data_IF_669022071452
#
_entry.id   IF_669022071452
#
_cell.length_a   1.000
_cell.length_b   1.000
_cell.length_c   1.000
_cell.angle_alpha   90.00
_cell.angle_beta   90.00
_cell.angle_gamma   90.00
#
_symmetry.space_group_name_H-M   'P 1'
#
loop_
_entity.id
_entity.type
_entity.pdbx_description
1 polymer ?
#
# COMPACT_ATOMS: atom_id res chain seq x y z
N UNK A 1 5.63 6.30 -5.23
CA UNK A 1 6.06 7.17 -3.82
C UNK A 1 7.34 7.68 -3.68
N UNK A 2 8.20 9.19 -3.39
CA UNK A 2 9.33 9.99 -3.58
C UNK A 2 10.32 9.44 -2.74
N UNK A 3 11.78 9.59 -2.38
CA UNK A 3 12.62 8.99 -1.25
C UNK A 3 11.94 10.26 -0.08
N UNK A 4 11.69 9.26 0.99
CA UNK A 4 11.33 10.18 2.17
C UNK A 4 12.33 9.62 3.23
N UNK A 5 12.50 10.92 3.94
CA UNK A 5 13.62 10.91 4.95
C UNK A 5 13.30 9.81 6.40
N UNK A 6 14.15 9.13 7.25
CA UNK A 6 13.59 8.65 8.37
C UNK A 6 12.57 9.34 9.04
N UNK A 7 11.26 8.61 9.57
CA UNK A 7 9.69 9.34 9.95
C UNK A 7 9.00 8.09 10.80
N UNK A 8 8.45 8.99 12.25
CA UNK A 8 7.53 8.10 12.09
C UNK A 8 5.84 8.94 12.39
N UNK A 9 6.00 9.70 11.15
CA UNK A 9 4.58 10.65 11.75
C UNK A 9 3.68 10.39 10.69
N UNK A 10 3.24 9.15 10.05
CA UNK A 10 2.72 9.33 8.60
C UNK A 10 1.15 8.79 9.86
N UNK A 11 0.88 8.48 10.71
CA UNK A 11 -0.68 8.78 11.45
C UNK A 11 -0.60 9.36 12.92
N UNK A 12 0.10 10.54 12.74
CA UNK A 12 0.71 11.40 13.91
C UNK A 12 -0.29 12.87 13.55
N UNK A 13 -1.56 12.51 13.47
CA UNK A 13 -2.49 14.13 13.31
C UNK A 13 -2.22 14.88 14.58
N UNK A 14 -2.68 16.22 14.47
CA UNK A 14 -3.06 17.05 15.44
C UNK A 14 -3.88 16.88 16.40
N UNK A 15 -3.84 17.23 17.56
CA UNK A 15 -4.70 16.60 18.44
C UNK A 15 -5.78 17.60 18.61
N UNK A 16 -5.90 18.76 18.06
CA UNK A 16 -6.86 19.83 17.73
C UNK A 16 -7.62 19.16 17.02
N UNK A 17 -7.63 18.39 15.77
CA UNK A 17 -8.70 17.28 14.90
C UNK A 17 -9.24 15.94 15.94
N UNK A 18 -8.54 15.74 16.74
CA UNK A 18 -9.40 14.84 17.58
C UNK A 18 -10.73 14.95 18.76
N UNK A 19 -11.77 14.76 18.38
CA UNK A 19 -13.47 14.49 18.66
C UNK A 19 -14.37 15.97 18.40
N UNK A 20 -13.71 16.02 16.56
CA UNK A 20 -14.21 17.12 16.02
C UNK A 20 -13.84 16.64 14.35
N UNK A 21 -14.11 15.43 14.66
CA UNK A 21 -13.69 14.73 12.66
C UNK A 21 -14.70 14.84 11.35
N UNK A 22 -14.79 15.50 11.07
CA UNK A 22 -15.50 15.18 9.46
C UNK A 22 -15.39 14.17 8.61
N UNK A 23 -13.67 14.70 8.26
CA UNK A 23 -13.27 14.09 6.93
C UNK A 23 -11.83 13.71 7.77
N UNK A 24 -11.51 12.42 7.15
CA UNK A 24 -10.07 12.15 7.59
C UNK A 24 -8.78 10.91 6.52
N UNK A 25 -8.28 11.43 6.37
CA UNK A 25 -7.94 10.40 4.77
C UNK A 25 -6.18 10.42 4.94
N UNK A 26 -5.81 9.93 4.46
CA UNK A 26 -3.99 9.33 4.25
C UNK A 26 -3.71 9.38 2.91
N UNK A 27 -2.56 10.24 2.64
CA UNK A 27 -1.92 9.91 1.20
C UNK A 27 -0.77 9.51 1.49
N UNK A 28 0.69 9.13 0.41
CA UNK A 28 1.06 8.23 0.42
C UNK A 28 2.36 8.61 1.60
N UNK A 29 2.63 9.80 2.16
CA UNK A 29 3.47 9.85 3.13
C UNK A 29 3.01 10.72 3.89
N UNK A 30 1.75 11.12 3.73
CA UNK A 30 1.21 12.79 4.63
C UNK A 30 -0.41 12.08 4.98
N UNK A 31 -0.84 13.04 5.61
CA UNK A 31 -2.57 12.62 5.58
C UNK A 31 -3.13 14.11 5.52
N UNK A 32 -4.43 13.90 5.78
CA UNK A 32 -5.40 15.35 5.89
C UNK A 32 -6.79 14.91 6.81
N UNK A 33 -6.87 15.87 7.71
CA UNK A 33 -8.04 15.55 8.05
C UNK A 33 -9.08 16.82 7.78
N UNK A 34 -10.60 17.26 8.36
CA UNK A 34 -11.31 18.25 7.99
C UNK A 34 -12.12 18.13 9.61
N UNK A 35 -11.66 19.37 9.92
CA UNK A 35 -12.71 19.70 11.54
C UNK A 35 -14.16 19.79 11.57
N UNK A 36 -14.87 19.91 12.28
CA UNK A 36 -16.28 20.24 12.82
C UNK A 36 -16.54 21.82 12.77
N UNK A 37 -14.95 22.30 13.03
CA UNK A 37 -14.39 23.82 13.04
C UNK A 37 -14.15 24.43 11.57
N UNK A 38 -14.49 23.54 11.01
CA UNK A 38 -14.00 23.88 9.26
C UNK A 38 -12.82 24.21 9.09
N UNK A 39 -11.55 23.80 9.84
CA UNK A 39 -10.45 23.61 9.66
C UNK A 39 -9.84 22.28 8.91
N UNK A 40 -8.79 22.84 8.08
CA UNK A 40 -8.33 22.13 7.30
C UNK A 40 -7.09 21.20 8.23
N UNK A 41 -6.54 20.17 8.27
CA UNK A 41 -5.31 19.68 9.19
C UNK A 41 -4.38 18.99 8.44
N UNK A 42 -3.40 18.80 8.62
CA UNK A 42 -2.30 17.98 7.68
C UNK A 42 -1.12 17.60 8.61
N UNK A 43 -0.31 16.27 8.42
CA UNK A 43 0.62 15.48 8.94
C UNK A 43 1.29 14.94 8.24
N UNK A 44 2.34 14.23 8.54
CA UNK A 44 3.21 13.16 8.41
C UNK A 44 4.58 14.17 7.56
N UNK A 45 4.89 14.05 5.90
CA UNK A 45 5.92 14.43 5.57
C UNK A 45 5.43 15.32 4.49
N UNK A 46 5.57 16.49 4.64
CA UNK A 46 4.71 17.79 3.61
C UNK A 46 5.97 17.96 2.81
N UNK A 47 5.79 18.61 1.61
CA UNK A 47 6.65 19.22 0.79
C UNK A 47 6.12 20.91 0.73
N UNK A 48 7.04 21.30 0.19
CA UNK A 48 6.94 23.19 1.04
C UNK A 48 5.60 23.70 -0.42
N UNK A 49 4.84 22.92 -0.94
CA UNK A 49 3.70 23.13 -2.10
C UNK A 49 2.60 22.29 -1.52
N UNK A 50 2.71 21.45 -0.33
CA UNK A 50 1.79 21.04 0.70
C UNK A 50 1.63 21.47 1.78
N UNK A 51 2.35 22.38 1.92
CA UNK A 51 2.29 23.60 3.01
C UNK A 51 1.95 24.63 3.02
N UNK A 52 2.01 25.02 1.48
CA UNK A 52 0.62 25.67 1.09
C UNK A 52 -0.97 25.57 0.92
N UNK A 53 -1.28 25.05 2.05
CA UNK A 53 -2.22 24.79 2.49
C UNK A 53 -3.67 25.92 2.41
N UNK A 54 -5.18 25.35 1.85
CA UNK A 54 -6.07 26.91 1.36
C UNK A 54 -6.78 27.22 2.59
N UNK A 55 -6.57 28.49 2.86
CA UNK A 55 -7.62 29.03 3.79
C UNK A 55 -9.26 28.99 3.28
N UNK A 56 -9.48 27.78 3.35
CA UNK A 56 -11.53 28.16 3.32
C UNK A 56 -12.50 28.85 4.36
N UNK A 57 -13.43 29.63 3.63
CA UNK A 57 -13.79 30.67 4.16
C UNK A 57 -15.34 29.58 4.74
N UNK A 58 -15.42 28.76 3.99
CA UNK A 58 -16.99 28.20 4.53
C UNK A 58 -16.45 26.31 5.05
N UNK A 59 -17.36 25.67 5.91
CA UNK A 59 -16.73 24.44 6.09
C UNK A 59 -16.45 23.53 5.15
N UNK A 60 -15.39 22.68 5.58
CA UNK A 60 -15.01 21.72 4.86
C UNK A 60 -15.57 20.32 5.47
N UNK A 61 -16.19 19.68 4.36
CA UNK A 61 -16.88 18.33 4.30
C UNK A 61 -16.05 16.89 4.04
N UNK A 62 -15.50 17.59 2.96
CA UNK A 62 -14.85 16.29 2.70
C UNK A 62 -13.09 16.69 2.34
N UNK A 63 -12.37 15.43 3.14
CA UNK A 63 -10.74 16.10 1.88
C UNK A 63 -10.55 14.75 1.39
N UNK A 64 -9.50 14.49 0.66
CA UNK A 64 -8.74 13.83 -0.25
C UNK A 64 -6.88 13.51 -0.14
N UNK A 65 -6.30 12.84 0.07
CA UNK A 65 -5.12 12.93 -0.48
C UNK A 65 -4.42 11.91 -1.04
N UNK A 66 -3.71 12.58 -1.88
CA UNK A 66 -2.92 11.79 -3.19
C UNK A 66 -1.30 11.23 -3.31
N UNK A 67 -0.83 11.07 -4.09
CA UNK A 67 0.34 10.64 -4.00
C UNK A 67 1.28 12.39 -3.09
N UNK A 68 1.06 13.08 -3.92
CA UNK A 68 1.56 14.26 -3.53
C UNK A 68 1.16 15.91 -3.42
N UNK A 69 -0.04 15.94 -3.92
CA UNK A 69 -1.43 16.94 -3.54
C UNK A 69 -3.07 16.34 -3.09
N UNK A 70 -3.47 17.33 -2.40
CA UNK A 70 -4.67 16.83 -1.78
C UNK A 70 -6.12 18.20 -2.12
N UNK A 71 -7.16 17.61 -1.77
CA UNK A 71 -8.30 17.98 -2.09
C UNK A 71 -9.14 18.10 -1.13
N UNK A 72 -9.97 19.29 -1.05
CA UNK A 72 -11.03 19.46 0.25
C UNK A 72 -12.02 20.25 -0.68
N UNK A 73 -13.24 19.90 -0.31
CA UNK A 73 -14.47 20.24 -0.50
C UNK A 73 -14.97 20.32 0.69
N UNK A 74 -15.04 21.83 0.40
CA UNK A 74 -16.74 23.01 1.27
C UNK A 74 -18.22 22.13 1.08
N UNK A 75 -18.88 22.89 2.08
CA UNK A 75 -20.75 22.93 1.81
C UNK A 75 -21.38 23.58 0.91
N UNK A 76 -21.02 24.52 0.54
CA UNK A 76 -21.28 24.51 -1.05
C UNK A 76 -20.87 23.85 -1.83
N UNK A 77 -20.04 23.02 -2.05
CA UNK A 77 -19.48 22.21 -2.95
C UNK A 77 -18.40 22.50 -3.90
N UNK A 78 -17.87 23.67 -3.23
CA UNK A 78 -16.66 24.11 -4.11
C UNK A 78 -15.61 23.50 -3.66
N UNK A 79 -14.25 23.19 -4.75
CA UNK A 79 -13.23 22.38 -4.90
C UNK A 79 -11.69 23.06 -4.40
N UNK A 80 -11.18 23.01 -3.63
CA UNK A 80 -9.70 23.36 -3.14
C UNK A 80 -8.71 22.08 -3.70
N UNK A 81 -7.74 23.00 -4.41
CA UNK A 81 -6.53 21.56 -4.76
C UNK A 81 -5.60 22.48 -4.49
N UNK A 82 -4.81 21.62 -3.79
CA UNK A 82 -2.78 22.45 -3.22
C UNK A 82 -2.09 20.78 -2.96
N UNK A 83 -0.37 21.16 -3.13
CA UNK A 83 0.72 20.77 -3.35
C UNK A 83 0.81 20.52 -4.40
N UNK A 84 1.38 19.51 -4.84
CA UNK A 84 2.15 19.03 -6.71
C UNK A 84 0.63 19.77 -7.56
N UNK A 85 1.63 20.77 -8.89
CA UNK A 85 0.38 21.59 -9.79
C UNK A 85 0.86 20.79 -10.91
N UNK A 86 1.80 19.75 -10.92
CA UNK A 86 2.11 19.83 -12.38
C UNK A 86 0.81 19.03 -13.13
N UNK A 87 1.08 18.91 -14.47
CA UNK A 87 -0.44 18.60 -14.93
C UNK A 87 -1.70 19.60 -14.82
N UNK A 88 -1.47 20.41 -14.13
CA UNK A 88 -2.69 21.44 -14.28
C UNK A 88 -3.24 21.00 -12.96
N UNK A 89 -2.90 19.93 -11.94
CA UNK A 89 -3.90 18.98 -10.96
C UNK A 89 -4.27 20.27 -9.73
N UNK A 90 -3.73 21.37 -10.02
CA UNK A 90 -4.31 22.58 -8.92
C UNK A 90 -5.31 23.02 -9.12
N UNK A 91 -5.76 22.77 -11.20
CA UNK A 91 -6.58 23.66 -11.29
C UNK A 91 -7.49 23.16 -11.79
N UNK A 92 -8.84 22.60 -11.00
CA UNK A 92 -10.07 22.12 -10.88
C UNK A 92 -10.55 22.54 -12.56
N UNK A 93 -11.49 21.86 -13.38
CA UNK A 93 -12.06 21.68 -14.68
C UNK A 93 -13.00 23.22 -14.31
N UNK A 94 -12.79 24.51 -14.92
CA UNK A 94 -13.67 25.45 -15.03
C UNK A 94 -15.59 25.53 -14.59
N UNK A 95 -15.55 24.09 -15.30
CA UNK A 95 -16.88 23.66 -15.20
C UNK A 95 -17.46 23.28 -13.64
N UNK A 96 -16.40 23.46 -12.81
CA UNK A 96 -16.70 22.68 -11.68
C UNK A 96 -17.21 24.04 -10.67
N UNK A 97 -17.42 24.83 -11.30
CA UNK A 97 -17.81 26.31 -10.49
C UNK A 97 -19.68 26.75 -10.63
N UNK A 98 -20.15 25.58 -11.54
CA UNK A 98 -21.43 26.15 -12.22
C UNK A 98 -22.19 24.75 -11.83
N UNK A 99 -20.94 23.69 -11.14
CA UNK A 99 -22.31 22.32 -10.43
C UNK A 99 -22.08 22.46 -8.95
N UNK A 100 -22.84 21.46 -8.42
CA UNK A 100 -22.29 20.96 -7.20
C UNK A 100 -21.62 19.90 -6.60
N UNK A 101 -20.56 20.36 -5.84
CA UNK A 101 -19.80 19.21 -6.03
C UNK A 101 -19.75 18.15 -4.67
N UNK A 102 -20.03 17.14 -4.66
CA UNK A 102 -20.17 16.09 -3.72
C UNK A 102 -19.35 15.29 -3.14
N UNK A 103 -18.43 14.94 -3.81
CA UNK A 103 -17.33 13.88 -3.25
C UNK A 103 -16.12 14.24 -4.47
N UNK A 104 -14.90 14.36 -3.37
CA UNK A 104 -13.64 14.62 -4.39
C UNK A 104 -12.71 13.33 -3.93
N UNK A 105 -11.82 13.34 -4.68
CA UNK A 105 -10.83 12.02 -4.22
C UNK A 105 -9.35 12.66 -5.09
N UNK A 106 -8.08 12.22 -4.72
CA UNK A 106 -7.02 12.85 -5.10
C UNK A 106 -6.35 11.40 -4.86
N UNK A 107 -5.47 11.22 -6.44
CA UNK A 107 -5.21 10.20 -7.21
C UNK A 107 -3.26 9.89 -7.08
N UNK A 108 -3.07 9.20 -8.03
CA UNK A 108 -1.91 9.47 -8.66
C UNK A 108 -1.57 10.24 -9.76
N UNK A 109 -1.25 11.83 -9.20
CA UNK A 109 -0.90 12.91 -10.46
C UNK A 109 -2.59 12.59 -11.22
N UNK A 110 -3.47 12.18 -10.37
CA UNK A 110 -4.80 12.65 -11.15
C UNK A 110 -6.24 13.18 -10.07
N UNK A 111 -6.49 13.86 -10.40
CA UNK A 111 -7.73 14.20 -9.67
C UNK A 111 -9.47 13.73 -9.56
N UNK A 112 -10.11 13.72 -9.04
CA UNK A 112 -11.95 14.00 -9.74
C UNK A 112 -12.88 14.67 -8.84
N UNK A 113 -14.08 14.88 -8.99
CA UNK A 113 -14.69 15.61 -8.89
C UNK A 113 -15.91 14.86 -9.04
N UNK A 114 -17.14 14.48 -8.24
CA UNK A 114 -18.55 14.41 -8.53
C UNK A 114 -19.31 15.03 -8.42
N UNK A 115 -20.15 15.30 -8.79
CA UNK A 115 -21.53 16.60 -9.31
C UNK A 115 -22.86 15.72 -8.63
N UNK A 116 -23.35 17.07 -7.73
CA UNK A 116 -24.39 16.30 -7.63
C UNK A 116 -25.33 15.95 -8.54
N UNK A 117 -25.10 16.67 -9.73
CA UNK A 117 -26.05 16.31 -11.21
C UNK A 117 -25.53 14.41 -11.61
N UNK A 118 -24.68 13.65 -10.67
CA UNK A 118 -24.48 12.87 -11.08
C UNK A 118 -23.43 12.77 -12.19
N UNK A 119 -22.47 13.75 -11.87
CA UNK A 119 -20.90 13.98 -13.67
C UNK A 119 -20.05 13.27 -12.77
N UNK A 120 -19.07 12.83 -13.66
CA UNK A 120 -17.93 12.99 -13.21
C UNK A 120 -16.97 13.80 -13.71
N UNK A 121 -15.73 14.52 -13.41
CA UNK A 121 -14.96 15.21 -14.03
C UNK A 121 -13.46 15.04 -13.59
N UNK A 122 -13.02 14.60 -14.14
CA UNK A 122 -11.48 14.25 -13.88
C UNK A 122 -10.24 15.00 -14.43
N UNK A 123 -9.34 15.48 -13.63
CA UNK A 123 -7.83 16.15 -14.39
C UNK A 123 -7.10 15.98 -13.53
N UNK A 124 -5.39 16.26 -14.05
CA UNK A 124 -3.90 15.88 -14.35
C UNK A 124 -3.44 15.71 -14.86
N UNK A 125 -2.97 14.59 -14.98
CA UNK A 125 -1.94 13.64 -16.13
C UNK A 125 -2.76 12.82 -16.62
N UNK A 126 -3.87 12.77 -17.49
CA UNK A 126 -4.39 12.30 -18.65
C UNK A 126 -3.43 11.57 -19.50
N UNK A 127 -2.28 12.07 -20.13
CA UNK A 127 -1.38 11.36 -20.87
C UNK A 127 -1.37 9.70 -20.25
N UNK A 128 -0.45 10.21 -19.16
CA UNK A 128 0.02 8.63 -18.54
C UNK A 128 -1.17 7.69 -18.00
N UNK A 129 -2.27 8.67 -17.43
CA UNK A 129 -3.40 7.78 -16.22
C UNK A 129 -5.05 8.06 -16.88
N UNK A 130 -5.06 7.51 -17.86
CA UNK A 130 -6.06 8.15 -18.89
C UNK A 130 -7.44 7.33 -18.07
N UNK A 131 -8.77 7.81 -17.28
CA UNK A 131 -9.98 7.38 -16.68
C UNK A 131 -10.83 7.77 -17.36
N UNK A 132 -11.10 6.93 -18.68
CA UNK A 132 -12.36 7.86 -19.46
C UNK A 132 -13.54 7.73 -19.03
N UNK A 133 -14.50 8.24 -18.68
CA UNK A 133 -16.10 8.42 -18.20
C UNK A 133 -17.07 8.27 -19.11
N UNK A 134 -17.73 6.86 -19.20
CA UNK A 134 -18.59 6.58 -20.08
C UNK A 134 -19.39 7.90 -20.11
N UNK A 135 -20.19 8.80 -21.53
CA UNK A 135 -20.55 9.49 -21.63
C UNK A 135 -22.37 8.93 -21.11
N UNK A 136 -22.75 7.41 -21.66
CA UNK A 136 -23.88 6.91 -21.66
C UNK A 136 -24.50 6.92 -19.90
N UNK A 137 -22.89 6.86 -18.64
CA UNK A 137 -23.47 6.80 -17.31
C UNK A 137 -23.65 8.46 -16.69
N UNK A 138 -22.92 9.04 -17.86
CA UNK A 138 -22.94 10.50 -17.18
C UNK A 138 -24.31 11.28 -16.64
N UNK A 139 -23.94 11.87 -15.50
CA UNK A 139 -25.55 11.80 -14.46
C UNK A 139 -25.94 11.00 -13.75
N UNK A 140 -25.62 9.79 -13.32
CA UNK A 140 -26.02 8.97 -13.13
C UNK A 140 -25.31 8.22 -11.93
N UNK A 141 -23.83 8.61 -11.80
CA UNK A 141 -23.07 8.05 -10.66
C UNK A 141 -23.77 9.11 -9.32
N UNK A 142 -23.14 7.62 -8.43
CA UNK A 142 -23.31 8.36 -6.72
C UNK A 142 -22.28 8.29 -6.19
N UNK A 143 -21.38 7.44 -6.57
CA UNK A 143 -20.05 7.16 -5.86
C UNK A 143 -19.44 6.90 -6.90
N UNK A 144 -18.04 7.59 -6.86
CA UNK A 144 -16.69 7.14 -7.77
C UNK A 144 -15.54 7.00 -6.84
N UNK A 145 -14.55 6.55 -7.15
CA UNK A 145 -13.57 5.56 -6.25
C UNK A 145 -12.19 5.69 -7.51
N UNK A 146 -11.41 5.46 -6.94
CA UNK A 146 -9.53 5.67 -7.74
C UNK A 146 -8.80 4.73 -7.07
N UNK A 147 -7.96 3.90 -7.76
CA UNK A 147 -6.42 3.78 -7.06
C UNK A 147 -5.66 4.17 -8.08
N UNK A 148 -4.12 4.09 -8.36
CA UNK A 148 -3.42 4.64 -9.00
C UNK A 148 -3.32 4.47 -10.62
N UNK A 149 -4.41 3.18 -11.30
CA UNK A 149 -4.46 3.36 -12.37
C UNK A 149 -5.46 2.98 -13.26
N UNK A 150 -6.73 3.20 -12.09
CA UNK A 150 -8.19 3.11 -12.45
C UNK A 150 -9.11 3.83 -11.98
N UNK A 151 -10.38 3.70 -12.40
CA UNK A 151 -11.39 4.19 -11.67
C UNK A 151 -12.54 3.66 -11.40
N UNK A 152 -13.38 3.80 -10.30
CA UNK A 152 -14.80 2.82 -10.70
C UNK A 152 -15.72 3.63 -9.70
N UNK A 153 -17.28 3.36 -10.49
CA UNK A 153 -18.18 4.42 -9.81
C UNK A 153 -19.22 3.11 -9.81
N UNK A 154 -20.32 3.91 -8.91
CA UNK A 154 -21.73 3.08 -8.25
C UNK A 154 -22.65 4.19 -9.12
N UNK A 155 -23.33 3.38 -9.65
CA UNK A 155 -24.59 4.55 -10.67
C UNK A 155 -26.17 4.27 -9.84
N UNK A 156 -27.12 5.05 -9.83
CA UNK A 156 -28.42 5.40 -9.05
C UNK A 156 -29.19 3.81 -9.26
N UNK A 157 -28.95 3.44 -10.55
CA UNK A 157 -29.38 1.85 -10.03
C UNK A 157 -28.06 0.92 -9.27
N UNK A 158 -27.35 1.64 -8.74
CA UNK A 158 -26.46 -0.02 -7.92
C UNK A 158 -25.30 -0.51 -8.45
N UNK A 159 -25.11 -0.53 -9.95
CA UNK A 159 -24.84 -1.16 -10.89
C UNK A 159 -22.72 -0.48 -10.72
N UNK A 160 -22.31 -1.25 -10.41
CA UNK A 160 -20.49 -0.84 -11.07
C UNK A 160 -20.07 -0.32 -12.10
N UNK A 161 -19.75 0.61 -12.48
CA UNK A 161 -18.93 0.52 -13.70
C UNK A 161 -17.43 0.91 -13.73
N UNK A 162 -16.70 -0.13 -13.85
CA UNK A 162 -14.98 0.08 -14.33
C UNK A 162 -14.73 1.31 -15.16
N UNK A 163 -14.31 2.30 -15.07
CA UNK A 163 -13.34 3.38 -15.45
C UNK A 163 -12.40 3.14 -15.91
N UNK A 164 -12.21 1.99 -17.38
CA UNK A 164 -11.15 2.10 -17.55
C UNK A 164 -10.95 1.56 -18.91
N UNK A 165 -9.68 2.23 -20.10
CA UNK A 165 -10.03 2.32 -21.53
C UNK A 165 -9.72 0.91 -21.95
N UNK A 166 -9.63 0.05 -21.38
CA UNK A 166 -9.61 -1.28 -21.93
C UNK A 166 -10.10 -2.13 -20.91
N UNK A 167 -10.46 -3.83 -21.15
CA UNK A 167 -10.94 -4.44 -20.02
C UNK A 167 -9.59 -5.17 -19.30
N UNK A 168 -9.91 -4.98 -18.22
CA UNK A 168 -8.64 -5.25 -17.19
C UNK A 168 -9.36 -6.43 -16.42
N UNK A 169 -8.66 -7.22 -15.40
CA UNK A 169 -9.47 -8.16 -13.78
C UNK A 169 -9.78 -7.01 -13.41
N UNK A 170 -10.47 -5.81 -13.30
CA UNK A 170 -11.27 -5.44 -12.51
C UNK A 170 -12.88 -5.40 -13.64
N UNK A 171 -12.81 -5.60 -14.45
CA UNK A 171 -13.96 -5.43 -15.20
C UNK A 171 -14.65 -6.91 -15.25
N UNK A 172 -14.06 -8.12 -14.66
CA UNK A 172 -14.72 -9.14 -14.44
C UNK A 172 -15.93 -9.04 -13.16
N UNK A 173 -16.44 -8.21 -13.13
CA UNK A 173 -17.55 -8.02 -11.68
C UNK A 173 -18.53 -9.18 -11.59
N UNK A 174 -18.67 -9.80 -10.51
CA UNK A 174 -19.86 -10.43 -10.42
C UNK A 174 -21.22 -10.21 -10.63
N UNK A 175 -21.35 -10.98 -11.64
CA UNK A 175 -22.94 -10.61 -11.86
C UNK A 175 -24.30 -10.19 -11.20
N UNK A 176 -23.80 -11.22 -9.98
CA UNK A 176 -24.93 -11.01 -8.55
C UNK A 176 -25.17 -10.00 -8.15
N UNK A 177 -23.84 -9.11 -7.91
CA UNK A 177 -24.13 -7.71 -7.56
C UNK A 177 -24.56 -6.81 -8.18
N UNK A 178 -24.85 -6.84 -9.30
CA UNK A 178 -25.08 -5.43 -10.71
C UNK A 178 -26.50 -5.45 -9.61
N UNK A 179 -27.19 -4.17 -9.42
CA UNK A 179 -28.06 -3.85 -8.89
C UNK A 179 -28.53 -3.30 -7.35
N UNK A 180 -27.16 -4.27 -6.52
CA UNK A 180 -26.94 -4.24 -4.63
C UNK A 180 -26.40 -3.34 -4.47
N UNK A 181 -25.24 -3.04 -5.31
CA UNK A 181 -23.95 -2.25 -4.29
C UNK A 181 -24.25 -0.77 -3.89
N UNK A 182 -23.66 -0.90 -2.56
CA UNK A 182 -23.53 0.11 -1.87
C UNK A 182 -22.98 1.12 -1.33
N UNK A 183 -21.28 0.33 -1.69
CA UNK A 183 -20.41 0.78 -1.27
C UNK A 183 -19.35 0.26 -1.98
N UNK A 184 -18.07 0.69 -2.37
CA UNK A 184 -17.11 0.04 -3.50
C UNK A 184 -15.62 0.76 -2.55
N UNK A 185 -14.51 0.15 -2.89
CA UNK A 185 -13.38 0.51 -2.67
C UNK A 185 -12.45 -0.21 -3.80
N UNK A 186 -11.38 -0.04 -3.97
CA UNK A 186 -10.20 -0.21 -5.23
C UNK A 186 -8.68 -0.37 -4.41
N UNK A 187 -8.50 -1.50 -4.38
CA UNK A 187 -6.79 -1.56 -3.98
C UNK A 187 -5.89 -1.95 -5.25
N UNK A 188 -4.70 -1.76 -5.57
CA UNK A 188 -3.67 -1.71 -6.71
C UNK A 188 -4.04 -2.43 -7.45
N UNK A 189 -4.83 -3.55 -7.48
CA UNK A 189 -4.95 -4.96 -8.18
C UNK A 189 -6.55 -5.48 -8.08
N UNK A 190 -7.08 -5.37 -7.36
CA UNK A 190 -8.31 -5.94 -7.26
C UNK A 190 -9.52 -4.85 -6.94
N UNK A 191 -10.91 -5.23 -7.12
CA UNK A 191 -12.11 -4.64 -6.50
C UNK A 191 -12.65 -4.47 -5.44
N UNK A 192 -13.17 -4.07 -4.34
CA UNK A 192 -13.93 -5.08 -3.24
C UNK A 192 -15.43 -4.05 -3.08
N UNK A 193 -16.56 -4.78 -2.95
CA UNK A 193 -17.83 -3.84 -3.17
C UNK A 193 -18.83 -4.44 -1.78
N UNK A 194 -19.53 -3.88 -0.98
CA UNK A 194 -20.33 -4.19 -0.28
C UNK A 194 -21.70 -3.85 -0.76
N UNK A 195 -22.23 -5.27 -0.89
CA UNK A 195 -23.86 -4.95 -1.18
C UNK A 195 -25.11 -4.69 -0.20
N UNK A 196 -26.56 -4.63 -0.94
CA UNK A 196 -27.73 -3.92 0.16
C UNK A 196 -27.90 -4.73 1.15
N UNK A 197 -27.12 -6.27 1.28
CA UNK A 197 -27.59 -7.14 2.28
C UNK A 197 -26.46 -7.52 3.24
N UNK A 198 -25.52 -6.39 2.85
CA UNK A 198 -24.15 -6.57 3.89
C UNK A 198 -23.42 -7.45 3.97
N UNK A 199 -23.00 -8.49 2.49
CA UNK A 199 -22.19 -8.94 1.72
C UNK A 199 -20.95 -8.40 1.36
N UNK A 200 -19.78 -8.65 1.14
CA UNK A 200 -18.46 -8.53 0.57
C UNK A 200 -17.75 -9.08 -0.29
N UNK A 201 -17.82 -8.63 -1.48
CA UNK A 201 -17.26 -9.01 -2.63
C UNK A 201 -16.24 -8.52 -3.07
N UNK A 202 -15.03 -9.45 -3.45
CA UNK A 202 -13.82 -8.72 -3.68
C UNK A 202 -13.38 -9.85 -5.08
N UNK A 203 -12.43 -8.93 -5.94
CA UNK A 203 -12.51 -9.74 -7.59
C UNK A 203 -11.28 -9.23 -8.15
N UNK A 204 -10.88 -9.65 -9.14
CA UNK A 204 -9.79 -9.14 -9.68
C UNK A 204 -8.40 -9.73 -9.06
N UNK A 205 -6.89 -9.32 -8.81
CA UNK A 205 -5.97 -10.13 -8.84
C UNK A 205 -6.54 -10.41 -6.84
N UNK A 206 -5.47 -11.72 -6.62
CA UNK A 206 -5.37 -12.16 -5.26
C UNK A 206 -4.25 -11.69 -4.67
N UNK A 207 -3.21 -11.39 -5.10
CA UNK A 207 -2.12 -10.86 -3.91
C UNK A 207 -2.34 -10.58 -2.92
N UNK A 208 -2.26 -11.35 -2.11
CA UNK A 208 -1.69 -11.43 -0.29
C UNK A 208 -2.88 -11.77 0.46
N UNK A 209 -4.07 -13.02 -0.68
CA UNK A 209 -5.30 -13.51 -0.22
C UNK A 209 -6.22 -12.45 -0.11
N UNK A 210 -6.58 -11.14 -1.10
CA UNK A 210 -7.22 -10.44 -0.51
C UNK A 210 -9.05 -10.74 -0.91
N UNK A 211 -9.00 -11.53 -1.77
CA UNK A 211 -10.17 -12.53 -2.01
C UNK A 211 -10.87 -13.41 -1.02
N UNK A 212 -10.05 -14.15 -0.23
CA UNK A 212 -10.40 -14.12 0.82
C UNK A 212 -11.29 -13.47 1.75
N UNK A 213 -12.38 -12.99 1.89
CA UNK A 213 -13.04 -12.50 2.76
C UNK A 213 -13.40 -13.38 3.78
N UNK A 214 -12.87 -12.69 5.56
CA UNK A 214 -13.14 -13.48 6.32
C UNK A 214 -14.44 -13.79 6.67
N UNK A 215 -14.99 -14.93 7.09
CA UNK A 215 -16.67 -14.86 6.95
C UNK A 215 -17.61 -14.50 8.30
N UNK A 216 -16.98 -13.72 9.17
CA UNK A 216 -17.49 -12.77 10.15
C UNK A 216 -17.90 -11.53 9.44
N UNK A 217 -17.05 -11.19 8.51
CA UNK A 217 -18.17 -10.08 7.40
C UNK A 217 -18.83 -10.11 6.54
N UNK A 218 -19.21 -11.22 6.35
CA UNK A 218 -20.42 -11.31 5.35
C UNK A 218 -21.78 -11.64 6.16
N UNK A 219 -22.51 -10.46 5.36
CA UNK A 219 -23.46 -10.03 5.55
C UNK A 219 -23.81 -9.20 6.75
N UNK A 220 -22.55 -8.65 7.28
CA UNK A 220 -22.25 -7.78 8.09
C UNK A 220 -22.01 -6.18 8.00
N UNK A 221 -21.23 -6.00 6.61
CA UNK A 221 -20.49 -4.47 6.43
C UNK A 221 -21.52 -3.53 5.94
N UNK A 222 -21.04 -2.51 6.13
CA UNK A 222 -21.93 -1.50 5.88
C UNK A 222 -21.30 -0.29 4.84
N UNK A 223 -19.31 -0.36 4.97
CA UNK A 223 -18.45 0.37 4.84
C UNK A 223 -17.40 -0.54 4.33
N UNK A 224 -16.39 -0.25 3.03
CA UNK A 224 -15.83 -0.57 2.41
C UNK A 224 -14.41 0.15 2.38
N UNK A 225 -13.32 0.18 2.62
CA UNK A 225 -12.14 1.02 2.04
C UNK A 225 -10.80 0.10 1.60
N UNK A 226 -10.38 0.23 1.05
CA UNK A 226 -8.97 -0.35 0.21
C UNK A 226 -7.88 0.50 0.96
N UNK A 227 -6.67 0.07 0.61
CA UNK A 227 -5.05 0.13 0.98
C UNK A 227 -5.00 -0.23 -0.74
N UNK A 228 -3.15 -0.23 -0.88
CA UNK A 228 -2.50 -0.50 -1.60
C UNK A 228 -2.80 -2.70 -2.06
N UNK A 229 -2.97 -2.93 -0.69
CA UNK A 229 -3.10 -4.78 -0.99
C UNK A 229 -3.56 -5.21 0.24
N UNK A 230 -4.94 -4.24 1.19
CA UNK A 230 -5.34 -5.02 1.73
C UNK A 230 -7.03 -3.86 1.74
N UNK A 231 -7.79 -4.61 2.79
CA UNK A 231 -9.29 -4.28 2.92
C UNK A 231 -9.48 -4.20 4.14
N UNK A 232 -10.25 -3.25 4.38
CA UNK A 232 -10.99 -2.53 5.97
C UNK A 232 -12.38 -2.59 5.46
N UNK A 233 -12.99 -2.92 6.44
CA UNK A 233 -14.43 -3.39 6.38
C UNK A 233 -15.34 -2.88 7.95
N UNK A 234 -16.26 -1.79 7.84
CA UNK A 234 -16.99 -1.55 9.00
C UNK A 234 -18.11 -2.37 8.96
N UNK A 235 -18.34 -2.52 10.31
CA UNK A 235 -19.87 -3.71 10.54
C UNK A 235 -20.54 -2.96 10.99
N UNK A 236 -21.47 -3.50 11.10
CA UNK A 236 -23.44 -2.84 11.42
C UNK A 236 -23.29 -2.68 12.78
N UNK A 237 -22.48 -3.55 13.53
CA UNK A 237 -22.10 -3.47 15.15
C UNK A 237 -21.44 -2.04 15.45
N UNK A 238 -20.63 -1.45 14.35
CA UNK A 238 -19.96 -0.27 14.59
C UNK A 238 -18.69 -1.33 14.97
N UNK A 239 -18.24 -2.65 14.92
CA UNK A 239 -16.69 -3.30 14.78
C UNK A 239 -15.76 -3.17 13.25
N UNK A 240 -14.78 -3.06 13.18
CA UNK A 240 -14.05 -3.04 12.35
C UNK A 240 -13.04 -3.86 12.03
N UNK A 241 -13.13 -4.92 10.77
CA UNK A 241 -12.35 -5.79 10.29
C UNK A 241 -11.36 -5.29 9.45
N UNK A 242 -9.85 -5.99 9.24
CA UNK A 242 -9.06 -5.60 8.18
C UNK A 242 -8.74 -6.77 7.45
N UNK A 243 -8.41 -7.40 6.33
CA UNK A 243 -7.30 -8.22 5.97
C UNK A 243 -6.22 -8.06 4.78
N UNK A 244 -5.92 -9.36 4.45
CA UNK A 244 -4.58 -8.85 3.02
C UNK A 244 -3.47 -8.85 3.39
N UNK A 245 -2.76 -7.84 2.96
CA UNK A 245 -1.33 -7.35 2.95
C UNK A 245 -1.15 -7.29 4.37
N UNK A 246 0.07 -7.46 5.08
CA UNK A 246 0.21 -7.07 6.74
C UNK A 246 1.37 -6.98 6.93
N UNK A 247 2.40 -6.39 6.08
CA UNK A 247 3.80 -6.50 6.09
C UNK A 247 4.14 -4.73 7.34
N UNK A 248 3.17 -4.27 7.55
CA UNK A 248 3.28 -3.14 8.41
C UNK A 248 2.21 -3.08 9.41
N UNK A 249 1.65 -4.66 9.53
CA UNK A 249 0.61 -4.62 10.34
C UNK A 249 -1.19 -4.35 10.14
N UNK A 250 -0.77 -3.26 8.97
CA UNK A 250 -2.49 -2.88 8.45
C UNK A 250 -3.71 -3.72 7.98
N UNK A 251 -3.05 -4.73 8.03
CA UNK A 251 -4.18 -5.90 7.84
C UNK A 251 -4.95 -6.41 9.10
N UNK A 252 -4.41 -6.18 10.69
CA UNK A 252 -4.46 -6.22 12.23
C UNK A 252 -5.26 -5.11 12.46
N UNK A 253 -6.59 -4.85 12.28
CA UNK A 253 -7.46 -4.04 12.89
C UNK A 253 -7.31 -4.56 14.38
N UNK A 254 -7.32 -3.24 15.23
CA UNK A 254 -7.46 -3.19 16.69
C UNK A 254 -8.66 -3.66 16.92
N UNK A 255 -9.09 -4.13 18.10
CA UNK A 255 -10.60 -4.44 18.89
C UNK A 255 -11.05 -3.12 19.05
N UNK A 256 -12.32 -2.51 18.16
CA UNK A 256 -12.94 -1.33 17.98
C UNK A 256 -14.08 -1.57 18.36
N UNK A 257 -14.90 -0.58 18.56
CA UNK A 257 -16.22 -0.71 18.63
C UNK A 257 -17.20 0.59 18.47
N UNK A 258 -17.94 1.11 18.62
CA UNK A 258 -18.83 2.60 18.01
C UNK A 258 -17.99 3.31 17.13
N UNK A 259 -17.79 2.10 15.91
CA UNK A 259 -17.17 3.08 14.99
C UNK A 259 -18.18 3.38 13.79
N UNK A 260 -18.00 4.78 12.91
CA UNK A 260 -18.65 5.12 12.25
C UNK A 260 -18.23 5.68 10.84
N UNK A 261 -16.99 5.14 10.55
CA UNK A 261 -16.46 5.88 9.33
C UNK A 261 -14.90 5.37 9.57
N UNK A 262 -14.54 5.12 8.09
CA UNK A 262 -13.24 4.26 7.93
C UNK A 262 -12.71 4.76 6.66
N UNK A 263 -11.62 4.79 6.73
CA UNK A 263 -10.50 5.35 5.76
C UNK A 263 -9.71 4.58 5.64
N UNK A 264 -9.00 3.89 4.26
CA UNK A 264 -8.11 3.20 4.15
C UNK A 264 -6.94 3.48 3.24
N UNK A 265 -5.91 4.16 3.26
CA UNK A 265 -5.03 4.67 2.67
C UNK A 265 -3.51 3.85 2.33
N UNK A 266 -2.65 4.40 1.31
CA UNK A 266 -1.73 3.59 0.98
C UNK A 266 -1.26 1.89 1.47
N UNK A 267 -1.12 2.28 2.76
CA UNK A 267 -0.71 1.65 3.87
C UNK A 267 -1.08 1.74 5.58
N UNK A 268 -2.09 2.70 5.90
CA UNK A 268 -2.56 3.22 6.57
C UNK A 268 -3.89 3.06 7.01
N UNK A 269 -4.92 3.26 8.17
CA UNK A 269 -6.02 3.09 8.32
C UNK A 269 -6.58 3.79 9.43
N UNK A 270 -7.63 4.83 9.21
CA UNK A 270 -8.22 5.67 9.93
C UNK A 270 -9.76 4.91 10.42
N UNK A 271 -9.94 5.06 11.52
CA UNK A 271 -11.09 4.38 11.83
C UNK A 271 -11.70 6.19 13.02
N UNK A 272 -13.34 6.80 12.72
CA UNK A 272 -13.20 7.70 13.74
C UNK A 272 -14.99 6.84 14.63
N UNK A 273 -14.28 7.09 15.77
CA UNK A 273 -15.28 6.60 17.00
C UNK A 273 -16.96 7.67 16.91
N UNK A 274 -17.79 7.42 17.27
CA UNK A 274 -19.22 8.28 17.50
C UNK A 274 -18.89 9.48 18.19
N UNK A 275 -17.82 9.58 18.75
CA UNK A 275 -17.10 10.89 20.02
C UNK A 275 -16.07 11.37 18.80
N UNK A 276 -15.66 11.14 17.51
CA UNK A 276 -14.75 11.93 16.87
C UNK A 276 -13.57 11.28 17.13
N UNK A 277 -13.44 10.32 17.96
CA UNK A 277 -11.63 10.02 18.25
C UNK A 277 -11.15 9.26 16.77
N UNK A 278 -10.04 9.53 16.64
CA UNK A 278 -9.20 8.77 15.29
C UNK A 278 -8.80 7.21 15.89
N UNK A 279 -9.03 6.28 15.49
CA UNK A 279 -8.26 5.43 16.17
C UNK A 279 -7.35 5.20 14.68
N UNK A 280 -6.28 4.46 14.80
CA UNK A 280 -4.97 4.46 13.80
C UNK A 280 -4.25 2.89 13.50
N UNK A 281 -4.09 2.29 12.43
CA UNK A 281 -3.07 1.14 12.26
C UNK A 281 -2.58 1.13 10.95
N UNK A 282 -1.03 0.20 10.76
CA UNK A 282 -0.68 0.18 9.90
C UNK A 282 0.36 0.68 10.21
N UNK A 283 1.11 0.85 8.60
CA UNK A 283 2.35 2.09 8.36
C UNK A 283 2.32 3.53 9.03
N UNK A 284 3.44 3.21 10.28
CA UNK A 284 3.84 4.49 10.59
C UNK A 284 4.60 5.76 10.31
N UNK A 285 5.29 5.09 9.82
CA UNK A 285 6.31 5.52 8.96
C UNK A 285 7.45 4.70 8.90
N UNK A 286 9.03 4.68 7.98
CA UNK A 286 9.81 4.12 7.84
C UNK A 286 11.26 4.46 8.97
N UNK A 287 12.05 3.33 9.54
CA UNK A 287 12.92 3.89 10.26
C UNK A 287 14.02 4.31 9.66
N UNK A 288 14.62 3.78 8.56
CA UNK A 288 15.53 4.49 7.78
C UNK A 288 15.42 4.99 6.64
N UNK A 289 13.71 5.78 6.33
CA UNK A 289 13.38 6.38 5.34
C UNK A 289 13.07 5.20 4.28
N UNK A 290 13.27 5.71 3.16
CA UNK A 290 12.84 4.89 1.48
C UNK A 290 13.93 5.64 0.67
N UNK A 291 14.00 4.26 -0.64
CA UNK A 291 15.14 5.28 -1.61
C UNK A 291 14.10 5.81 -2.74
N UNK A 292 14.67 6.55 -3.92
CA UNK A 292 14.15 7.13 -4.78
C UNK A 292 13.14 6.53 -5.46
N UNK A 293 12.94 5.38 -5.18
CA UNK A 293 11.88 4.89 -5.74
C UNK A 293 10.48 4.22 -4.64
N UNK A 294 10.88 5.05 -3.08
CA UNK A 294 10.02 4.82 -2.31
C UNK A 294 9.74 3.39 -1.46
N UNK A 295 11.17 2.23 -1.56
CA UNK A 295 10.80 1.30 -1.64
C UNK A 295 11.91 1.50 0.27
N UNK A 296 11.07 0.75 0.90
CA UNK A 296 11.43 0.98 2.57
C UNK A 296 13.04 -0.21 2.70
N UNK A 297 13.75 0.88 3.17
CA UNK A 297 15.60 1.10 3.51
C UNK A 297 15.64 -0.17 4.63
N UNK A 298 14.73 -0.01 5.48
CA UNK A 298 15.34 -1.13 6.50
C UNK A 298 15.00 -2.31 6.55
N UNK A 299 13.48 -2.43 5.79
CA UNK A 299 12.85 -3.61 5.28
C UNK A 299 14.32 -4.97 4.32
N UNK A 300 14.60 -3.81 3.24
CA UNK A 300 15.34 -4.22 2.46
C UNK A 300 16.60 -4.58 2.97
N UNK A 301 17.25 -3.78 3.48
CA UNK A 301 18.72 -4.16 4.60
C UNK A 301 18.86 -5.46 5.71
N UNK A 302 17.12 -5.63 6.33
CA UNK A 302 16.99 -6.85 7.05
C UNK A 302 16.81 -7.97 5.82
N UNK A 303 16.11 -7.65 4.75
CA UNK A 303 16.03 -8.97 4.17
C UNK A 303 16.92 -9.02 3.19
N UNK A 304 18.12 -8.50 2.71
CA UNK A 304 19.31 -9.04 2.03
C UNK A 304 20.69 -9.33 2.97
N UNK A 305 20.00 -9.16 4.17
CA UNK A 305 21.25 -8.95 5.46
C UNK A 305 20.79 -10.46 5.93
N UNK A 306 19.33 -10.80 5.73
CA UNK A 306 19.54 -12.12 6.37
C UNK A 306 20.23 -13.54 5.44
N UNK A 307 19.68 -12.99 4.46
CA UNK A 307 20.49 -13.96 2.80
C UNK A 307 22.25 -14.28 2.99
N UNK A 308 22.91 -12.85 3.11
CA UNK A 308 24.05 -12.67 3.30
C UNK A 308 24.67 -13.53 4.69
N UNK A 309 23.99 -13.49 6.27
CA UNK A 309 23.98 -14.11 7.12
C UNK A 309 24.04 -15.37 6.80
N UNK A 310 22.80 -16.03 6.91
CA UNK A 310 22.60 -17.26 6.88
C UNK A 310 23.60 -18.19 6.15
N UNK A 311 24.09 -17.14 4.78
CA UNK A 311 25.25 -17.56 3.99
C UNK A 311 26.55 -17.73 4.66
N UNK A 312 26.86 -17.11 5.07
CA UNK A 312 28.17 -16.81 6.43
C UNK A 312 28.00 -17.93 7.18
N UNK A 313 27.14 -17.91 7.83
CA UNK A 313 26.53 -18.79 9.29
C UNK A 313 26.60 -20.62 8.85
N UNK A 314 26.19 -20.55 7.79
CA UNK A 314 26.30 -22.59 7.04
C UNK A 314 27.55 -22.62 7.00
N UNK A 315 28.23 -21.65 5.89
CA UNK A 315 29.52 -22.01 5.80
C UNK A 315 30.51 -21.79 7.00
N UNK A 316 30.25 -21.26 7.80
CA UNK A 316 31.18 -21.08 9.17
C UNK A 316 30.53 -22.42 9.97
N UNK A 317 29.77 -23.30 9.81
CA UNK A 317 29.31 -24.35 10.67
C UNK A 317 29.94 -25.96 9.56
N UNK A 318 29.69 -25.51 8.49
CA UNK A 318 30.48 -26.61 7.58
C UNK A 318 31.79 -26.78 7.61
N UNK A 319 32.45 -25.59 7.55
CA UNK A 319 34.05 -25.48 7.96
C UNK A 319 34.09 -26.01 9.09
N UNK A 320 33.40 -25.81 10.16
CA UNK A 320 33.65 -26.00 11.57
C UNK A 320 33.94 -27.28 12.01
N UNK A 321 32.66 -28.24 11.08
CA UNK A 321 32.81 -29.24 10.88
C UNK A 321 34.10 -30.28 10.68
N UNK A 322 34.40 -29.51 9.13
CA UNK A 322 35.00 -30.51 8.47
C UNK A 322 36.28 -30.01 9.09
N UNK A 323 36.61 -29.05 9.77
CA UNK A 323 37.82 -28.87 10.32
C UNK A 323 38.33 -29.40 11.89
N UNK A 324 37.10 -29.31 12.30
CA UNK A 324 37.09 -30.43 13.50
C UNK A 324 37.52 -31.51 13.14
N UNK A 325 37.15 -32.59 12.42
CA UNK A 325 37.17 -33.71 12.27
C UNK A 325 38.25 -33.85 11.96
N UNK A 326 39.18 -33.02 10.44
CA UNK A 326 40.46 -32.98 10.13
C UNK A 326 41.15 -32.86 11.09
N UNK A 327 41.11 -31.67 11.86
CA UNK A 327 41.84 -31.33 12.63
C UNK A 327 42.09 -32.74 14.11
N UNK A 328 40.68 -33.17 14.21
CA UNK A 328 40.82 -34.04 15.41
C UNK A 328 41.30 -35.20 14.82
N UNK A 329 41.74 -36.14 13.30
CA UNK A 329 42.61 -36.84 12.97
C UNK A 329 44.16 -36.91 13.02
N UNK A 330 44.51 -35.69 12.21
CA UNK A 330 45.41 -35.11 12.27
C UNK A 330 46.03 -35.43 13.49
N UNK A 331 45.51 -34.45 14.80
CA UNK A 331 46.14 -34.29 15.74
C UNK A 331 46.24 -35.78 17.07
N UNK A 332 44.82 -36.64 16.62
CA UNK A 332 45.41 -38.13 17.06
C UNK A 332 46.82 -39.08 16.49
N UNK A 333 46.67 -38.84 15.19
CA UNK A 333 47.65 -39.99 14.22
C UNK A 333 49.04 -39.25 14.54
N UNK A 334 49.31 -37.96 14.47
CA UNK A 334 50.29 -37.28 13.66
C UNK A 334 51.22 -38.00 12.96
N UNK A 335 52.56 -37.17 12.68
CA UNK A 335 53.19 -37.50 11.71
C UNK A 335 52.93 -37.75 10.37
N UNK A 336 52.67 -38.81 9.24
CA UNK A 336 52.36 -39.01 7.91
C UNK A 336 50.65 -38.60 7.83
N UNK A 337 49.89 -38.73 8.75
CA UNK A 337 48.55 -38.56 8.41
C UNK A 337 48.18 -36.97 8.74
N UNK A 338 48.92 -36.43 9.58
CA UNK A 338 48.65 -34.67 9.64
C UNK A 338 49.69 -34.21 8.29
N UNK A 339 50.81 -34.43 7.78
CA UNK A 339 51.25 -33.94 7.19
C UNK A 339 50.48 -33.99 5.50
N UNK A 340 49.85 -36.02 5.37
CA UNK A 340 48.24 -35.47 4.20
C UNK A 340 47.60 -34.19 4.49
N UNK A 341 46.74 -34.38 5.92
CA UNK A 341 45.68 -33.27 6.04
C UNK A 341 46.10 -31.77 5.80
N UNK A 342 47.48 -31.80 6.00
CA UNK A 342 48.07 -29.76 5.95
C UNK A 342 48.49 -29.86 4.08
N UNK A 343 48.99 -30.55 3.75
CA UNK A 343 49.16 -30.34 2.38
C UNK A 343 47.57 -30.70 1.52
N UNK A 344 46.54 -31.35 1.92
CA UNK A 344 45.59 -31.12 0.95
C UNK A 344 44.35 -29.57 1.09
N UNK A 345 44.67 -29.21 2.83
CA UNK A 345 44.35 -27.96 3.09
C UNK A 345 44.93 -26.82 2.83
N UNK A 346 46.37 -27.07 2.18
CA UNK A 346 47.00 -25.51 1.51
C UNK A 346 46.65 -26.07 -0.13
N UNK A 347 46.35 -27.24 -0.78
CA UNK A 347 45.80 -27.51 -2.28
C UNK A 347 44.66 -26.50 -1.99
N UNK A 348 43.06 -26.64 -1.25
CA UNK A 348 42.16 -26.29 -0.79
C UNK A 348 42.32 -24.78 -0.88
N UNK A 349 43.18 -24.19 0.02
CA UNK A 349 43.57 -22.68 -0.03
C UNK A 349 44.03 -21.79 -0.98
N UNK A 350 44.75 -22.80 -1.98
CA UNK A 350 45.13 -22.24 -3.32
C UNK A 350 44.40 -22.54 -4.00
N UNK A 351 43.30 -22.91 -4.14
CA UNK A 351 42.03 -22.55 -4.95
C UNK A 351 41.38 -20.94 -4.51
N UNK A 352 41.50 -19.66 -5.51
CA UNK A 352 40.79 -18.38 -5.34
C UNK A 352 39.00 -18.54 -5.48
N UNK A 353 38.85 -18.50 -4.40
CA UNK A 353 37.47 -18.06 -4.10
C UNK A 353 36.65 -17.33 -5.05
N UNK A 354 37.23 -16.13 -5.30
CA UNK A 354 35.85 -15.09 -6.18
C UNK A 354 36.00 -15.87 -7.94
N UNK A 355 37.12 -15.75 -8.63
CA UNK A 355 37.37 -16.71 -9.85
C UNK A 355 35.96 -18.01 -9.62
N UNK A 356 36.38 -19.29 -8.81
CA UNK A 356 35.60 -20.66 -8.38
C UNK A 356 33.96 -19.84 -8.65
N UNK A 357 33.52 -18.49 -7.95
CA UNK A 357 32.12 -18.35 -7.23
C UNK A 357 31.81 -17.78 -8.59
N UNK A 358 32.05 -16.99 -9.26
CA UNK A 358 31.99 -16.34 -10.38
C UNK A 358 32.15 -17.44 -11.89
N UNK A 359 32.90 -17.98 -11.85
CA UNK A 359 32.52 -19.22 -13.20
C UNK A 359 31.17 -20.27 -12.63
N UNK A 360 31.08 -20.99 -11.74
CA UNK A 360 29.91 -21.57 -11.08
C UNK A 360 28.54 -20.29 -11.66
N UNK A 361 28.47 -19.45 -11.23
CA UNK A 361 27.45 -18.54 -11.07
C UNK A 361 27.02 -18.31 -12.60
N UNK A 362 28.02 -18.29 -13.45
CA UNK A 362 28.21 -18.24 -14.65
C UNK A 362 27.55 -19.71 -15.21
N UNK A 363 28.07 -20.52 -15.00
CA UNK A 363 27.97 -22.20 -15.45
C UNK A 363 26.35 -22.63 -15.43
N UNK A 364 26.15 -22.21 -14.30
CA UNK A 364 24.57 -22.64 -13.66
C UNK A 364 23.93 -22.17 -14.08
N UNK A 365 23.72 -20.57 -14.42
CA UNK A 365 22.27 -19.46 -15.06
C UNK A 365 21.55 -19.66 -14.58
N UNK A 366 20.43 -19.89 -15.16
CA UNK A 366 19.18 -20.19 -15.09
C UNK A 366 18.23 -21.15 -14.61
N UNK A 367 19.20 -22.35 -14.83
CA UNK A 367 18.56 -24.10 -14.39
C UNK A 367 18.41 -24.40 -13.22
N UNK A 368 19.10 -23.79 -12.69
CA UNK A 368 19.12 -23.76 -11.04
C UNK A 368 17.87 -22.70 -10.21
N UNK A 369 16.93 -23.31 -9.27
CA UNK A 369 16.38 -22.26 -8.79
C UNK A 369 16.62 -21.44 -7.42
N UNK A 370 16.45 -20.00 -7.57
CA UNK A 370 17.61 -19.08 -6.78
C UNK A 370 18.06 -19.97 -5.24
N UNK A 371 17.14 -20.36 -4.82
CA UNK A 371 17.36 -21.16 -3.22
C UNK A 371 18.31 -22.36 -3.89
N UNK A 372 18.14 -23.25 -4.81
CA UNK A 372 19.42 -24.29 -5.08
C UNK A 372 21.06 -23.50 -5.45
N UNK A 373 20.48 -21.95 -5.86
CA UNK A 373 22.28 -21.60 -6.12
C UNK A 373 22.16 -20.88 -5.12
N UNK A 374 21.82 -20.62 -4.03
CA UNK A 374 22.22 -19.72 -2.64
C UNK A 374 22.85 -21.12 -2.26
N UNK A 375 22.53 -22.23 -1.73
CA UNK A 375 22.86 -23.60 -0.86
C UNK A 375 23.88 -24.42 -1.60
N UNK A 376 24.16 -24.07 -2.84
CA UNK A 376 25.51 -24.47 -3.94
C UNK A 376 26.48 -23.65 -3.09
N UNK A 377 26.47 -22.07 -3.27
CA UNK A 377 27.72 -21.61 -3.12
C UNK A 377 27.94 -21.44 -1.06
N UNK A 378 26.92 -21.77 -0.24
CA UNK A 378 27.20 -21.65 1.09
C UNK A 378 27.73 -23.26 1.30
N UNK A 379 27.14 -24.43 0.71
CA UNK A 379 28.35 -25.47 0.32
C UNK A 379 30.14 -25.43 -0.11
N UNK A 380 30.16 -24.83 -1.31
CA UNK A 380 31.29 -24.51 -1.76
C UNK A 380 32.14 -23.69 -0.62
N UNK A 381 31.37 -22.33 0.23
CA UNK A 381 32.06 -21.54 0.56
C UNK A 381 32.69 -22.26 1.90
N UNK A 382 31.57 -23.13 2.76
CA UNK A 382 32.15 -24.40 4.02
C UNK A 382 33.23 -24.95 3.13
N UNK A 383 33.01 -25.61 1.96
CA UNK A 383 33.95 -26.63 1.95
C UNK A 383 35.70 -25.68 1.66
N UNK A 384 35.57 -24.62 1.30
CA UNK A 384 36.70 -23.72 1.09
C UNK A 384 37.36 -22.54 1.76
N UNK A 385 36.56 -22.44 2.72
CA UNK A 385 36.54 -22.03 3.95
C UNK A 385 37.22 -22.15 5.09
#
# INVERSE_FOLDING_TARGET
QKNTKPTFAFMRYPKELGGQVVSVEGGSVFGVGAGEDGKIYQWGTLTPKLELMPNPTAKIVQVSAGLDHALALDEHGRVYTWGNDRFSLANPPPQLNSERVVQVLAGHQISFALTASGKIYVWGNTNLITIPVPEEHQGTFTRVVANTTLGAAITENREVVILSPKETPFSYIPSEIQGTVVDIALAERSAGAVTRDGRVYVWGGDDYGVQEVPPQVQGKAVQISAGRGHYTVLMNDGTVVSWGRNNYKQAKAPRLKDIVYINSSYFQNYAVDKNGKIHTWGLKGYLMGTDQYGRDLFTRLLSGGRVTLTIGAIAVIISGIIGIIVGSISGYYGGKTDMFFMRLAEVVNAIPFLPLAMILSAIIGSKISETGRISMIMVILGLLS
#
